data_IF_179162273458
#
_entry.id   IF_179162273458
#
_cell.length_a   1.000
_cell.length_b   1.000
_cell.length_c   1.000
_cell.angle_alpha   90.00
_cell.angle_beta   90.00
_cell.angle_gamma   90.00
#
_symmetry.space_group_name_H-M   'P 1'
#
loop_
_entity.id
_entity.type
_entity.pdbx_description
1 polymer ?
#
# COMPACT_ATOMS: atom_id res chain seq x y z
N UNK A 1 -35.75 -2.50 -32.74
CA UNK A 1 -36.16 -2.13 -30.95
C UNK A 1 -35.12 -3.51 -30.47
N UNK A 2 -35.37 -5.00 -30.91
CA UNK A 2 -34.75 -5.89 -30.72
C UNK A 2 -33.06 -6.15 -30.70
N UNK A 3 -32.83 -5.69 -31.64
CA UNK A 3 -31.36 -5.51 -32.15
C UNK A 3 -30.59 -3.98 -31.10
N UNK A 4 -31.29 -2.99 -31.02
CA UNK A 4 -30.85 -1.64 -30.09
C UNK A 4 -30.26 -2.26 -28.86
N UNK A 5 -31.50 -3.05 -28.29
CA UNK A 5 -31.69 -3.62 -26.65
C UNK A 5 -30.21 -4.00 -26.76
N UNK A 6 -30.23 -5.28 -27.45
CA UNK A 6 -28.94 -6.14 -27.49
C UNK A 6 -27.65 -5.43 -27.55
N UNK A 7 -27.76 -4.18 -28.43
CA UNK A 7 -26.24 -3.77 -28.52
C UNK A 7 -26.11 -2.38 -27.17
N UNK A 8 -27.11 -2.19 -26.93
CA UNK A 8 -27.22 -1.62 -24.96
C UNK A 8 -26.76 -2.42 -24.23
N UNK A 9 -27.21 -3.80 -24.07
CA UNK A 9 -26.75 -4.57 -23.02
C UNK A 9 -25.08 -4.86 -23.19
N UNK A 10 -24.69 -5.15 -24.61
CA UNK A 10 -23.38 -5.23 -24.73
C UNK A 10 -22.76 -4.28 -24.13
N UNK A 11 -22.74 -2.70 -24.50
CA UNK A 11 -21.96 -1.75 -23.95
C UNK A 11 -22.37 -1.59 -22.42
N UNK A 12 -23.31 -2.11 -21.84
CA UNK A 12 -23.24 -1.84 -20.67
C UNK A 12 -22.26 -3.13 -20.02
N UNK A 13 -21.73 -3.96 -20.34
CA UNK A 13 -21.18 -5.46 -20.16
C UNK A 13 -19.88 -5.29 -20.87
N UNK A 14 -19.43 -4.14 -20.97
CA UNK A 14 -18.16 -3.99 -21.58
C UNK A 14 -17.72 -2.73 -20.03
N UNK A 15 -18.28 -2.26 -19.68
CA UNK A 15 -17.56 -1.72 -17.95
C UNK A 15 -16.91 -2.87 -16.78
N UNK A 16 -15.79 -3.88 -17.91
CA UNK A 16 -14.85 -4.56 -17.17
C UNK A 16 -13.83 -3.60 -16.73
N UNK A 17 -13.32 -3.01 -15.87
CA UNK A 17 -12.60 -2.41 -15.11
C UNK A 17 -11.13 -3.93 -15.53
N UNK A 18 -10.39 -2.64 -16.19
CA UNK A 18 -9.36 -3.14 -17.46
C UNK A 18 -7.87 -2.68 -16.05
N UNK A 19 -7.80 -3.66 -15.26
CA UNK A 19 -6.37 -3.67 -14.23
C UNK A 19 -5.41 -3.71 -15.47
N UNK A 20 -4.82 -2.46 -15.05
CA UNK A 20 -3.65 -1.71 -15.68
C UNK A 20 -2.63 -2.96 -15.15
N UNK A 21 -1.30 -3.47 -15.40
CA UNK A 21 -0.24 -3.95 -14.85
C UNK A 21 0.38 -2.77 -15.14
N UNK A 22 0.86 -1.61 -14.08
CA UNK A 22 1.65 -0.82 -14.31
C UNK A 22 2.87 -1.32 -13.49
N UNK A 23 4.34 -0.97 -14.06
CA UNK A 23 5.59 -1.24 -13.59
C UNK A 23 5.78 -0.41 -12.28
N UNK A 24 6.22 -1.35 -11.18
CA UNK A 24 6.37 -1.26 -10.10
C UNK A 24 7.00 0.49 -9.54
N UNK A 25 6.15 1.28 -9.51
CA UNK A 25 6.81 2.78 -8.68
C UNK A 25 6.95 3.69 -9.35
N UNK A 26 6.72 3.56 -10.91
CA UNK A 26 7.31 4.58 -11.97
C UNK A 26 6.98 6.00 -11.65
N UNK A 27 6.27 5.89 -11.29
CA UNK A 27 6.02 7.54 -10.91
C UNK A 27 6.04 8.06 -9.72
N UNK A 28 6.16 9.54 -9.07
CA UNK A 28 5.93 10.00 -7.93
C UNK A 28 5.20 9.66 -7.21
N UNK A 29 3.61 10.08 -7.79
CA UNK A 29 2.43 9.58 -7.21
C UNK A 29 2.46 8.48 -6.39
N UNK A 30 2.73 7.52 -6.95
CA UNK A 30 2.88 5.93 -6.89
C UNK A 30 3.88 5.81 -5.49
N UNK A 31 4.89 6.57 -5.17
CA UNK A 31 5.72 6.75 -4.64
C UNK A 31 4.92 7.20 -3.35
N UNK A 32 4.73 8.59 -3.84
CA UNK A 32 4.10 9.43 -2.20
C UNK A 32 2.72 8.68 -1.96
N UNK A 33 2.24 7.93 -2.29
CA UNK A 33 1.19 6.63 -1.70
C UNK A 33 1.68 6.08 -0.56
N UNK A 34 2.53 5.44 -1.65
CA UNK A 34 3.35 4.12 -0.70
C UNK A 34 3.95 4.63 0.80
N UNK A 35 4.29 5.82 0.40
CA UNK A 35 5.02 6.84 1.90
C UNK A 35 4.26 6.61 2.76
N UNK A 36 3.02 7.62 2.21
CA UNK A 36 1.94 7.82 3.18
C UNK A 36 1.15 7.12 4.02
N UNK A 37 0.72 5.72 2.96
CA UNK A 37 0.46 4.52 3.88
C UNK A 37 0.90 3.95 4.52
N UNK A 38 2.43 3.72 4.64
CA UNK A 38 3.26 3.86 5.28
C UNK A 38 3.36 4.42 6.81
N UNK A 39 3.37 5.22 6.25
CA UNK A 39 3.44 6.54 8.17
C UNK A 39 2.23 6.48 8.46
N UNK A 40 1.29 6.52 7.92
CA UNK A 40 0.20 6.18 8.80
C UNK A 40 -0.23 4.91 9.30
N UNK A 41 0.07 3.95 8.80
CA UNK A 41 0.00 2.25 9.19
C UNK A 41 1.20 2.68 10.33
N UNK A 42 2.59 3.12 10.66
CA UNK A 42 2.83 2.93 11.83
C UNK A 42 2.85 4.38 12.54
N UNK A 43 1.86 5.38 12.28
CA UNK A 43 1.20 6.19 13.13
C UNK A 43 0.35 5.57 14.07
N UNK A 44 -0.24 4.61 13.16
CA UNK A 44 -1.39 3.99 14.10
C UNK A 44 -1.30 2.78 14.84
N UNK A 45 0.35 2.33 15.62
CA UNK A 45 0.94 1.67 16.58
C UNK A 45 0.39 2.33 17.58
N UNK A 46 -0.39 1.10 18.71
CA UNK A 46 -1.09 1.36 19.96
C UNK A 46 -0.15 1.82 20.54
N UNK A 47 -0.20 2.81 21.57
CA UNK A 47 1.03 3.36 22.65
C UNK A 47 1.35 1.91 23.71
N UNK A 48 -0.38 1.65 23.93
CA UNK A 48 -0.17 0.74 25.14
C UNK A 48 0.24 -0.42 24.34
N UNK A 49 0.32 -0.88 23.57
CA UNK A 49 1.22 -2.56 23.50
C UNK A 49 2.55 -2.02 23.43
N UNK A 50 2.89 -0.86 23.44
CA UNK A 50 4.73 -0.95 23.65
C UNK A 50 5.19 -0.58 24.69
N UNK A 51 4.33 0.41 25.72
CA UNK A 51 4.35 1.40 26.88
C UNK A 51 5.59 0.50 28.07
N UNK A 52 5.18 -0.94 27.79
CA UNK A 52 5.97 -1.67 28.48
C UNK A 52 7.67 -1.98 28.01
N UNK A 53 7.54 -1.67 26.89
CA UNK A 53 9.24 -2.36 26.40
C UNK A 53 10.02 -1.18 26.41
N UNK A 54 9.54 0.21 26.80
CA UNK A 54 10.91 1.44 26.87
C UNK A 54 11.99 1.02 27.41
N UNK A 55 13.18 1.60 26.77
CA UNK A 55 14.41 1.46 27.54
C UNK A 55 14.98 -0.15 27.18
N UNK A 56 14.16 -1.41 27.03
CA UNK A 56 14.27 -2.79 26.96
C UNK A 56 14.95 -2.70 25.40
N UNK A 57 16.15 -3.77 25.48
CA UNK A 57 16.88 -4.34 24.18
C UNK A 57 15.73 -5.05 23.14
N UNK A 58 15.58 -4.66 22.18
CA UNK A 58 14.14 -5.36 21.27
C UNK A 58 15.10 -5.68 20.27
N UNK A 59 15.13 -6.59 19.63
CA UNK A 59 15.05 -7.12 18.16
C UNK A 59 13.86 -6.90 17.26
N UNK A 60 13.86 -6.05 16.16
CA UNK A 60 13.13 -5.93 15.34
C UNK A 60 12.82 -6.85 13.50
N UNK A 61 12.47 -7.90 13.55
CA UNK A 61 12.19 -8.44 12.13
C UNK A 61 10.88 -7.92 11.36
N UNK A 62 10.61 -7.58 9.97
CA UNK A 62 9.94 -7.11 9.09
C UNK A 62 9.93 -8.69 8.23
N UNK A 63 8.49 -9.01 7.67
CA UNK A 63 8.70 -10.06 7.20
C UNK A 63 7.40 -9.60 6.26
N UNK A 64 7.80 -10.17 4.44
CA UNK A 64 6.91 -9.84 3.53
C UNK A 64 6.71 -11.29 2.40
N UNK A 65 5.78 -11.43 1.99
CA UNK A 65 5.96 -13.02 0.60
C UNK A 65 7.14 -12.35 -0.39
N UNK A 66 7.62 -11.38 -0.76
CA UNK A 66 8.62 -10.75 -1.76
C UNK A 66 9.20 -9.79 -1.03
N UNK A 67 10.75 -9.78 -1.23
CA UNK A 67 11.69 -8.30 -1.07
C UNK A 67 12.10 -7.62 -1.81
N UNK A 68 11.57 -6.62 -1.13
CA UNK A 68 11.73 -4.96 -2.15
C UNK A 68 12.09 -4.06 -1.84
N UNK A 69 12.55 -2.68 -2.45
CA UNK A 69 13.19 -1.39 -1.47
C UNK A 69 11.92 -1.13 -0.87
N UNK A 70 10.69 -1.09 -1.11
CA UNK A 70 9.12 -0.77 -0.52
C UNK A 70 9.31 -1.12 1.02
N UNK A 71 10.22 -2.43 1.20
CA UNK A 71 9.84 -3.23 2.51
C UNK A 71 10.99 -3.07 2.99
N UNK A 72 12.28 -2.55 2.61
CA UNK A 72 12.87 -2.11 3.26
C UNK A 72 13.07 -0.69 3.89
N UNK A 73 12.63 0.51 2.82
CA UNK A 73 11.95 1.53 3.46
C UNK A 73 11.05 1.59 4.91
N UNK A 74 10.26 0.59 4.33
CA UNK A 74 9.12 0.66 5.59
C UNK A 74 9.79 0.13 7.31
N UNK A 75 10.50 -0.81 6.91
CA UNK A 75 11.57 -1.23 7.63
C UNK A 75 12.47 -0.25 8.20
N UNK A 76 13.22 0.10 7.89
CA UNK A 76 13.68 1.54 8.34
C UNK A 76 12.84 2.67 9.16
N UNK A 77 11.89 3.21 8.43
CA UNK A 77 10.98 3.76 8.84
C UNK A 77 10.15 3.41 10.16
N UNK A 78 9.72 1.99 10.02
CA UNK A 78 8.92 1.70 11.68
C UNK A 78 10.25 1.34 12.60
N UNK A 79 11.56 0.68 12.70
CA UNK A 79 12.54 1.24 13.48
C UNK A 79 12.83 2.77 13.96
N UNK A 80 12.85 3.63 13.35
CA UNK A 80 13.06 4.53 13.49
C UNK A 80 11.81 5.19 15.05
N UNK A 81 10.58 5.21 14.26
CA UNK A 81 9.52 5.55 14.68
C UNK A 81 9.23 4.28 16.15
N UNK A 82 9.56 3.05 16.27
CA UNK A 82 9.74 2.27 17.22
C UNK A 82 10.48 2.82 18.18
N UNK A 83 12.13 3.32 17.98
CA UNK A 83 13.01 4.31 19.21
C UNK A 83 12.26 5.71 19.03
N UNK A 84 11.58 6.27 18.20
CA UNK A 84 11.04 7.83 18.67
C UNK A 84 9.99 8.00 19.67
N UNK A 85 9.10 7.09 19.42
CA UNK A 85 7.73 7.36 20.27
C UNK A 85 7.90 5.92 21.41
N UNK A 86 8.47 4.97 21.36
CA UNK A 86 8.39 4.11 22.38
C UNK A 86 9.52 4.03 23.13
N UNK A 87 10.64 4.65 22.86
CA UNK A 87 11.94 4.81 23.71
C UNK A 87 12.29 3.26 23.41
N UNK A 88 12.40 2.42 22.25
CA UNK A 88 13.14 1.26 22.19
C UNK A 88 14.38 1.03 22.13
N UNK A 89 15.19 0.15 22.80
CA UNK A 89 16.36 0.38 22.38
C UNK A 89 16.67 -0.80 21.35
N UNK A 90 16.58 -0.62 19.84
CA UNK A 90 17.04 -1.67 18.62
C UNK A 90 18.39 -2.41 18.81
N UNK A 91 18.29 -3.70 19.15
CA UNK A 91 19.56 -4.24 18.65
C UNK A 91 19.30 -5.08 17.25
N UNK A 92 20.76 -5.38 17.12
CA UNK A 92 20.71 -5.88 15.36
C UNK A 92 21.00 -7.47 15.55
N UNK A 93 21.15 -8.13 16.76
CA UNK A 93 20.81 -9.75 16.83
C UNK A 93 19.82 -9.81 17.45
N UNK A 94 19.00 -11.09 17.52
CA UNK A 94 17.89 -11.57 18.12
C UNK A 94 18.59 -12.51 19.67
N UNK A 95 19.62 -12.72 19.94
CA UNK A 95 20.81 -13.18 20.70
C UNK A 95 20.68 -12.23 22.02
N UNK A 96 20.89 -10.61 21.44
CA UNK A 96 21.08 -9.51 22.40
C UNK A 96 19.54 -9.43 23.10
N UNK A 97 18.08 -9.47 22.42
CA UNK A 97 16.82 -9.24 22.69
C UNK A 97 16.69 -9.73 24.26
N UNK A 98 15.43 -8.83 24.89
CA UNK A 98 14.92 -9.20 25.81
C UNK A 98 13.44 -9.86 25.07
N UNK A 99 13.42 -8.77 24.11
CA UNK A 99 12.02 -9.14 23.65
C UNK A 99 11.88 -9.17 21.82
N UNK A 100 11.14 -9.94 21.21
CA UNK A 100 11.51 -9.76 19.63
C UNK A 100 9.65 -9.43 19.13
N UNK A 101 10.03 -8.11 17.97
CA UNK A 101 9.00 -8.10 17.51
C UNK A 101 9.10 -8.31 16.38
N UNK A 102 8.53 -8.72 15.34
CA UNK A 102 8.08 -9.59 14.59
C UNK A 102 6.90 -8.84 13.73
N UNK A 103 6.93 -8.10 12.03
CA UNK A 103 5.95 -7.44 11.65
C UNK A 103 5.84 -8.14 10.08
N UNK A 104 4.59 -8.83 10.15
CA UNK A 104 4.34 -9.42 8.96
C UNK A 104 3.13 -8.74 7.98
N UNK A 105 3.90 -8.33 7.19
CA UNK A 105 3.35 -7.19 5.81
C UNK A 105 2.46 -8.10 5.13
N UNK A 106 1.20 -7.81 4.87
CA UNK A 106 0.33 -8.51 3.75
C UNK A 106 0.06 -7.58 2.90
N UNK A 107 0.17 -6.76 3.15
CA UNK A 107 0.16 -5.93 1.46
C UNK A 107 0.88 -4.76 2.46
N UNK A 108 2.37 -4.22 0.93
CA UNK A 108 2.50 -3.20 1.03
C UNK A 108 2.96 -2.91 -0.80
N UNK A 109 2.52 -1.36 -0.92
CA UNK A 109 2.83 -1.21 -2.26
C UNK A 109 1.21 -0.69 -2.99
N UNK A 110 1.22 -0.16 -4.43
CA UNK A 110 0.19 0.78 -4.66
C UNK A 110 -0.48 -0.42 -5.26
N UNK A 111 -2.01 -0.05 -5.43
CA UNK A 111 -2.97 -0.76 -6.77
C UNK A 111 -3.75 0.45 -7.60
N UNK A 112 -3.48 0.45 -8.72
CA UNK A 112 -4.01 1.03 -9.45
C UNK A 112 -5.57 0.43 -10.18
N UNK A 113 -6.47 1.06 -10.53
CA UNK A 113 -7.73 1.30 -11.49
C UNK A 113 -8.41 1.91 -11.95
N UNK A 114 -8.92 1.92 -13.17
CA UNK A 114 -9.09 2.86 -14.29
C UNK A 114 -10.67 2.45 -14.46
N UNK A 115 -11.85 3.18 -14.03
CA UNK A 115 -13.34 3.27 -14.52
C UNK A 115 -13.45 4.02 -15.10
N UNK A 116 -14.33 3.99 -16.52
CA UNK A 116 -14.69 4.77 -17.84
C UNK A 116 -15.49 3.96 -18.74
N UNK A 117 -15.32 4.70 -20.10
CA UNK A 117 -15.71 4.96 -21.22
C UNK A 117 -13.79 4.95 -21.94
N UNK A 118 -13.22 3.34 -22.18
CA UNK A 118 -11.74 3.35 -23.08
C UNK A 118 -12.40 2.56 -24.50
N UNK A 119 -11.05 3.37 -25.20
CA UNK A 119 -11.33 2.41 -26.74
C UNK A 119 -10.07 2.09 -26.48
N UNK A 120 -9.42 0.01 -26.43
CA UNK A 120 -8.87 -0.18 -26.94
C UNK A 120 -7.63 -0.47 -28.12
N UNK A 121 -6.49 0.40 -28.00
CA UNK A 121 -5.66 0.44 -29.66
C UNK A 121 -5.53 -0.99 -29.63
N UNK A 122 -5.61 -1.58 -31.14
CA UNK A 122 -5.36 -2.79 -31.84
C UNK A 122 -3.86 -2.30 -32.24
N UNK A 123 -2.37 -2.66 -30.88
CA UNK A 123 -1.29 -2.58 -32.06
C UNK A 123 -1.40 -3.26 -32.68
N UNK A 124 -1.30 -3.77 -34.12
CA UNK A 124 -0.99 -5.02 -35.07
C UNK A 124 0.39 -5.15 -35.08
N UNK A 125 1.25 -4.68 -34.27
CA UNK A 125 3.04 -4.39 -34.49
C UNK A 125 3.71 -5.06 -33.22
N UNK A 126 2.95 -5.36 -32.17
CA UNK A 126 3.75 -5.33 -30.85
C UNK A 126 1.69 -5.77 -29.80
N UNK A 127 1.93 -6.90 -29.70
CA UNK A 127 0.50 -7.51 -28.67
C UNK A 127 1.40 -7.31 -27.45
N UNK A 128 2.52 -7.51 -26.75
CA UNK A 128 2.88 -7.74 -25.27
C UNK A 128 2.71 -6.21 -24.72
N UNK A 129 2.11 -5.46 -25.08
CA UNK A 129 1.10 -3.82 -24.80
C UNK A 129 -0.04 -3.46 -25.00
N UNK A 130 -1.19 -3.36 -24.24
CA UNK A 130 -2.14 -2.58 -25.00
C UNK A 130 -2.24 -1.22 -24.11
N UNK A 131 -2.66 -1.09 -25.54
CA UNK A 131 -2.64 0.68 -25.85
C UNK A 131 -3.94 0.78 -25.51
N UNK A 132 -4.51 1.75 -24.42
CA UNK A 132 -5.97 1.99 -24.13
C UNK A 132 -6.48 4.09 -24.57
N UNK A 133 -7.20 4.32 -25.41
CA UNK A 133 -7.38 5.70 -24.91
C UNK A 133 -8.65 5.47 -23.99
N UNK A 134 -8.47 6.84 -22.87
CA UNK A 134 -9.28 7.08 -22.22
C UNK A 134 -10.83 8.25 -22.84
N UNK A 135 -11.68 7.76 -23.26
CA UNK A 135 -12.51 8.84 -23.95
C UNK A 135 -12.96 9.88 -22.55
N UNK A 136 -13.17 8.84 -21.35
CA UNK A 136 -14.04 9.33 -20.23
C UNK A 136 -13.77 8.35 -18.93
N UNK A 137 -12.97 8.52 -18.15
CA UNK A 137 -12.16 7.63 -17.22
C UNK A 137 -11.69 8.44 -15.82
N UNK A 138 -11.92 7.80 -14.81
CA UNK A 138 -11.60 7.78 -13.57
C UNK A 138 -10.67 6.84 -12.94
N UNK A 139 -9.06 7.33 -12.77
CA UNK A 139 -7.81 6.93 -12.48
C UNK A 139 -7.55 6.76 -11.23
N UNK A 140 -7.99 5.57 -10.54
CA UNK A 140 -7.53 5.80 -9.16
C UNK A 140 -6.58 4.91 -8.74
N UNK A 141 -5.78 6.14 -7.44
CA UNK A 141 -4.42 5.31 -7.39
C UNK A 141 -4.11 5.07 -5.91
N UNK A 142 -4.26 4.11 -5.26
CA UNK A 142 -4.18 3.76 -4.07
C UNK A 142 -2.91 3.31 -3.53
N UNK A 143 -2.72 4.10 -2.38
CA UNK A 143 -1.69 3.22 -1.35
C UNK A 143 -1.57 2.46 -0.32
N UNK A 144 -1.62 1.18 -0.16
CA UNK A 144 -1.96 0.29 0.65
C UNK A 144 -0.63 -0.55 1.39
N UNK A 145 -0.82 -0.09 2.96
CA UNK A 145 0.35 -1.20 3.60
C UNK A 145 -1.13 -1.57 4.84
N UNK A 146 -0.34 -2.85 4.65
CA UNK A 146 -1.17 -3.58 6.22
C UNK A 146 0.23 -4.42 6.60
N UNK A 147 -0.05 -5.02 7.95
CA UNK A 147 0.84 -5.72 8.71
C UNK A 147 -0.09 -6.17 10.01
N UNK A 148 0.16 -7.46 10.25
CA UNK A 148 0.33 -7.73 11.46
C UNK A 148 1.32 -7.81 12.39
N UNK A 149 1.72 -7.43 13.96
CA UNK A 149 2.61 -7.78 14.38
C UNK A 149 2.36 -8.83 16.09
N UNK A 150 3.55 -9.14 16.03
CA UNK A 150 3.67 -10.20 17.28
C UNK A 150 4.75 -9.85 18.31
N UNK A 151 4.77 -9.50 20.01
CA UNK A 151 5.83 -9.54 20.96
C UNK A 151 5.77 -10.68 21.43
N UNK A 152 6.77 -11.04 20.91
CA UNK A 152 7.45 -12.34 21.72
C UNK A 152 8.66 -12.15 22.72
N UNK A 153 8.75 -12.49 24.27
CA UNK A 153 9.21 -12.60 25.19
C UNK A 153 10.21 -13.43 25.05
N UNK A 154 11.39 -13.37 24.87
CA UNK A 154 12.42 -14.31 24.80
C UNK A 154 13.04 -15.33 26.08
N UNK A 155 12.77 -14.78 27.49
CA UNK A 155 12.94 -15.31 28.47
C UNK A 155 11.87 -15.91 28.56
N UNK A 156 10.60 -15.71 28.78
CA UNK A 156 9.73 -16.76 28.53
C UNK A 156 9.23 -17.79 27.41
N UNK A 157 9.81 -17.62 26.08
CA UNK A 157 9.78 -17.74 25.05
C UNK A 157 8.22 -18.34 24.65
N UNK A 158 7.14 -17.37 25.19
CA UNK A 158 5.55 -16.83 24.85
C UNK A 158 5.46 -15.67 23.99
N UNK A 159 4.48 -15.99 22.85
CA UNK A 159 3.86 -14.14 22.12
C UNK A 159 3.35 -14.07 23.24
N UNK A 160 3.04 -12.67 23.61
CA UNK A 160 2.40 -12.04 24.91
C UNK A 160 1.41 -11.24 23.94
N UNK A 161 1.64 -10.33 22.54
CA UNK A 161 0.08 -9.86 22.18
C UNK A 161 0.41 -10.33 20.59
N UNK A 162 -0.23 -10.39 19.90
CA UNK A 162 -0.94 -9.91 18.62
C UNK A 162 -1.74 -8.94 17.86
N UNK A 163 -1.48 -8.02 17.07
CA UNK A 163 -2.88 -7.19 16.50
C UNK A 163 -2.36 -7.02 15.00
N UNK A 164 -3.90 -7.12 14.67
CA UNK A 164 -3.97 -6.78 13.00
C UNK A 164 -4.28 -5.25 12.78
N UNK A 165 -3.34 -4.36 12.05
CA UNK A 165 -3.59 -2.93 11.46
C UNK A 165 -3.35 -3.02 9.95
N UNK A 166 -4.21 -1.58 9.75
CA UNK A 166 -4.30 -1.50 8.37
C UNK A 166 -4.42 -0.17 7.94
N UNK A 167 -4.04 0.09 7.00
CA UNK A 167 -3.75 1.27 6.16
C UNK A 167 -4.12 1.74 4.91
N UNK A 168 -5.34 2.94 4.44
CA UNK A 168 -5.58 2.61 2.77
C UNK A 168 -5.37 4.16 2.84
N UNK A 169 -4.86 5.16 1.69
CA UNK A 169 -4.17 6.23 0.81
C UNK A 169 -4.86 6.54 -0.30
N UNK A 170 -5.34 7.39 -0.73
CA UNK A 170 -6.10 7.25 -2.34
C UNK A 170 -5.78 8.86 -2.36
N UNK A 171 -5.84 8.68 -4.40
CA UNK A 171 -5.61 9.85 -5.03
C UNK A 171 -6.58 9.71 -6.00
N UNK A 172 -7.58 10.10 -6.63
CA UNK A 172 -8.35 9.82 -7.76
C UNK A 172 -8.20 11.27 -8.95
N UNK A 173 -8.25 10.50 -10.17
CA UNK A 173 -8.35 11.52 -11.15
C UNK A 173 -9.09 11.39 -11.98
N UNK A 174 -9.91 12.23 -12.67
CA UNK A 174 -10.57 12.49 -13.97
C UNK A 174 -9.74 12.76 -15.45
N UNK A 175 -9.92 11.41 -16.14
CA UNK A 175 -9.02 11.62 -17.51
C UNK A 175 -9.94 11.58 -18.74
N UNK A 176 -9.51 12.07 -19.67
CA UNK A 176 -10.33 12.69 -20.85
C UNK A 176 -9.35 12.74 -22.03
N UNK A 177 -9.47 12.48 -23.74
CA UNK A 177 -8.17 12.41 -24.18
C UNK A 177 -7.56 14.07 -24.32
N UNK A 178 -8.14 15.01 -23.99
CA UNK A 178 -7.99 15.92 -23.65
C UNK A 178 -7.38 17.16 -22.73
N UNK A 179 -8.05 16.24 -21.64
CA UNK A 179 -8.18 17.40 -20.05
C UNK A 179 -8.18 16.09 -19.18
N UNK A 180 -7.12 16.70 -18.10
CA UNK A 180 -7.60 15.48 -16.59
C UNK A 180 -6.84 16.44 -15.72
N UNK A 181 -7.85 16.23 -14.90
CA UNK A 181 -7.60 16.98 -13.14
C UNK A 181 -8.02 16.29 -12.01
N UNK A 182 -7.24 16.50 -11.05
CA UNK A 182 -7.71 15.65 -9.96
C UNK A 182 -8.62 16.01 -9.13
N UNK A 183 -9.38 14.51 -8.90
CA UNK A 183 -10.99 14.96 -7.77
C UNK A 183 -10.45 14.59 -6.59
N UNK A 184 -9.78 13.75 -6.11
CA UNK A 184 -8.94 14.38 -5.17
C UNK A 184 -7.48 14.35 -4.66
N UNK A 185 -7.24 15.04 -3.73
CA UNK A 185 -5.70 15.52 -3.04
C UNK A 185 -5.32 14.85 -2.15
N UNK A 186 -3.85 14.53 -2.04
CA UNK A 186 -3.54 14.01 -0.55
C UNK A 186 -3.64 14.76 0.02
N UNK A 187 -4.21 14.99 1.23
CA UNK A 187 -4.31 15.91 1.76
C UNK A 187 -3.09 16.69 2.44
N UNK A 188 -2.29 17.92 2.25
CA UNK A 188 -1.14 18.07 2.64
C UNK A 188 -1.71 19.18 4.30
N UNK A 189 -3.03 18.97 4.85
CA UNK A 189 -3.27 19.55 6.25
C UNK A 189 -3.76 18.61 6.97
N UNK A 190 -3.13 17.24 7.68
CA UNK A 190 -3.11 16.81 8.95
C UNK A 190 -2.34 16.94 9.52
N UNK A 191 -1.73 18.29 10.46
CA UNK A 191 -0.88 18.36 11.72
C UNK A 191 -1.66 17.73 12.73
#
# INVERSE_FOLDING_TARGET
MKQLILICCLLLLSACSTRQVVGNLSGSTEQRLVTYSVEKLIASLPQDDFAGLTGQKVFVKSHFIKKDEVLEYAHQMLQLELMRRFGLNLVSESSEAMTELHFFYTSLGTDTDTYGLTIPLVNLSDTSQSSQIDILAVDMYHGISEFMYYIKDNQRNQITKKRKILSRVKTDKFSTPILSFPLSDLDENEE
#
